data_IF_452411934932
#
_entry.id   IF_452411934932
#
_cell.length_a   1.000
_cell.length_b   1.000
_cell.length_c   1.000
_cell.angle_alpha   90.00
_cell.angle_beta   90.00
_cell.angle_gamma   90.00
#
_symmetry.space_group_name_H-M   'P 1'
#
loop_
_entity.id
_entity.type
_entity.pdbx_description
1 polymer ?
#
# COMPACT_ATOMS: atom_id res chain seq x y z
N UNK A 1 -67.25 32.66 -35.46
CA UNK A 1 -66.10 31.42 -34.75
C UNK A 1 -65.78 32.81 -33.65
N UNK A 2 -66.31 32.22 -32.03
CA UNK A 2 -66.26 32.92 -30.70
C UNK A 2 -64.54 32.58 -30.73
N UNK A 3 -63.81 33.33 -30.33
CA UNK A 3 -62.18 34.25 -30.68
C UNK A 3 -62.20 32.64 -29.47
N UNK A 4 -62.89 32.38 -28.83
CA UNK A 4 -62.69 31.02 -27.64
C UNK A 4 -62.99 29.80 -28.05
N UNK A 5 -63.67 29.57 -29.40
CA UNK A 5 -63.45 28.32 -29.77
C UNK A 5 -62.23 28.32 -31.02
N UNK A 6 -61.59 29.18 -31.42
CA UNK A 6 -60.62 28.98 -31.85
C UNK A 6 -59.04 28.94 -30.93
N UNK A 7 -58.99 29.67 -30.44
CA UNK A 7 -58.07 29.22 -29.08
C UNK A 7 -57.90 27.86 -28.79
N UNK A 8 -59.28 27.04 -28.50
CA UNK A 8 -59.23 25.95 -27.74
C UNK A 8 -58.45 25.30 -28.33
N UNK A 9 -58.58 24.69 -29.62
CA UNK A 9 -57.94 23.51 -30.26
C UNK A 9 -56.26 23.77 -30.25
N UNK A 10 -55.20 24.61 -30.39
CA UNK A 10 -54.17 24.58 -29.81
C UNK A 10 -54.04 24.38 -28.28
N UNK A 11 -54.58 25.27 -27.72
CA UNK A 11 -54.14 25.06 -25.95
C UNK A 11 -54.21 23.67 -25.51
N UNK A 12 -55.41 23.09 -25.74
CA UNK A 12 -56.18 21.98 -25.13
C UNK A 12 -54.48 20.80 -25.94
N UNK A 13 -54.09 20.89 -27.66
CA UNK A 13 -53.05 20.24 -27.69
C UNK A 13 -51.90 20.81 -26.97
N UNK A 14 -51.49 21.68 -26.76
CA UNK A 14 -50.37 22.29 -25.49
C UNK A 14 -50.35 21.47 -24.51
N UNK A 15 -51.42 21.57 -23.78
CA UNK A 15 -52.08 21.20 -22.87
C UNK A 15 -52.19 19.11 -22.53
N UNK A 16 -52.09 18.42 -23.82
CA UNK A 16 -52.23 17.36 -23.65
C UNK A 16 -50.27 16.80 -23.91
N UNK A 17 -49.66 17.39 -24.69
CA UNK A 17 -48.84 17.66 -25.27
C UNK A 17 -47.55 17.75 -24.05
N UNK A 18 -47.66 18.60 -22.74
CA UNK A 18 -47.11 18.88 -21.90
C UNK A 18 -47.46 18.29 -20.72
N UNK A 19 -48.56 17.95 -20.71
CA UNK A 19 -48.79 16.57 -19.70
C UNK A 19 -48.66 15.13 -20.06
N UNK A 20 -48.41 14.61 -21.31
CA UNK A 20 -48.20 13.34 -21.75
C UNK A 20 -46.47 12.66 -21.69
N UNK A 21 -45.76 14.16 -22.31
CA UNK A 21 -44.48 14.37 -22.04
C UNK A 21 -43.91 14.50 -20.51
N UNK A 22 -44.74 15.04 -19.65
CA UNK A 22 -44.02 15.23 -18.45
C UNK A 22 -44.15 13.76 -17.34
N UNK A 23 -45.47 13.15 -17.93
CA UNK A 23 -45.94 11.56 -17.01
C UNK A 23 -44.64 10.82 -18.20
N UNK A 24 -44.19 10.67 -19.23
CA UNK A 24 -43.57 10.22 -20.10
C UNK A 24 -41.56 10.16 -19.35
N UNK A 25 -41.67 11.22 -18.89
CA UNK A 25 -40.24 11.75 -18.10
C UNK A 25 -40.38 10.90 -16.74
N UNK A 26 -41.53 11.57 -16.07
CA UNK A 26 -41.94 10.85 -14.97
C UNK A 26 -41.59 9.33 -15.04
N UNK A 27 -41.93 8.16 -15.83
CA UNK A 27 -41.69 7.13 -16.37
C UNK A 27 -40.98 6.39 -15.99
N UNK A 28 -39.40 7.10 -16.37
CA UNK A 28 -38.38 7.19 -16.71
C UNK A 28 -37.35 6.52 -15.60
N UNK A 29 -38.36 7.34 -14.46
CA UNK A 29 -37.61 7.08 -13.02
C UNK A 29 -38.49 6.06 -11.87
N UNK A 30 -39.71 6.43 -12.40
CA UNK A 30 -40.62 5.73 -11.31
C UNK A 30 -42.02 4.62 -12.30
N UNK A 31 -42.19 3.70 -11.51
CA UNK A 31 -42.21 3.08 -10.14
C UNK A 31 -41.03 2.59 -10.21
N UNK A 32 -40.25 2.46 -8.40
CA UNK A 32 -39.08 2.14 -8.42
C UNK A 32 -39.46 0.57 -8.34
N UNK A 33 -40.60 -0.53 -8.34
CA UNK A 33 -40.37 -1.72 -8.31
C UNK A 33 -41.70 -2.01 -9.29
N UNK A 34 -41.23 -3.31 -10.05
CA UNK A 34 -42.35 -4.22 -10.94
C UNK A 34 -43.90 -4.46 -10.87
N UNK A 35 -45.09 -3.39 -11.33
CA UNK A 35 -45.97 -3.56 -11.11
C UNK A 35 -46.67 -4.49 -11.95
N UNK A 36 -47.35 -5.51 -10.89
CA UNK A 36 -48.01 -6.97 -11.11
C UNK A 36 -49.53 -6.77 -11.20
N UNK A 37 -50.03 -7.19 -12.50
CA UNK A 37 -51.61 -7.03 -12.55
C UNK A 37 -52.03 -8.63 -12.69
N UNK A 38 -52.06 -9.28 -11.69
CA UNK A 38 -53.01 -10.59 -12.33
C UNK A 38 -51.23 -11.60 -12.70
N UNK A 39 -51.12 -12.39 -13.70
CA UNK A 39 -49.97 -12.96 -14.20
C UNK A 39 -49.41 -11.77 -15.16
N UNK A 40 -49.54 -10.60 -15.38
CA UNK A 40 -48.77 -9.66 -16.47
C UNK A 40 -48.39 -8.57 -15.47
N UNK A 41 -46.95 -8.35 -16.14
CA UNK A 41 -46.18 -7.02 -15.45
C UNK A 41 -46.45 -5.97 -16.41
N UNK A 42 -47.07 -4.47 -15.72
CA UNK A 42 -46.82 -3.33 -16.42
C UNK A 42 -46.10 -2.95 -17.75
N UNK A 43 -46.42 -2.72 -18.47
CA UNK A 43 -44.48 -1.91 -19.58
C UNK A 43 -44.28 -1.05 -18.69
N UNK A 44 -43.19 -0.48 -19.35
CA UNK A 44 -42.60 0.78 -18.45
C UNK A 44 -42.48 0.57 -16.91
N UNK A 45 -42.60 -0.76 -16.38
CA UNK A 45 -42.71 -1.01 -14.74
C UNK A 45 -41.14 -2.29 -14.64
N UNK A 46 -40.39 -1.75 -13.57
CA UNK A 46 -40.07 -0.51 -13.26
C UNK A 46 -39.73 0.29 -14.54
N UNK A 47 -39.14 1.56 -14.10
CA UNK A 47 -39.04 3.21 -15.13
C UNK A 47 -37.01 2.41 -15.18
N UNK A 48 -36.87 3.09 -16.31
CA UNK A 48 -36.01 2.40 -17.35
C UNK A 48 -34.69 2.75 -16.55
N UNK A 49 -34.15 3.89 -15.51
CA UNK A 49 -33.52 3.53 -14.88
C UNK A 49 -33.08 2.61 -13.83
N UNK A 50 -34.02 2.80 -12.86
CA UNK A 50 -33.95 1.52 -11.53
C UNK A 50 -34.00 0.40 -12.67
N UNK A 51 -34.22 -0.06 -13.80
CA UNK A 51 -33.95 -1.63 -14.47
C UNK A 51 -32.72 -1.37 -15.10
N UNK A 52 -32.17 -0.18 -15.26
CA UNK A 52 -30.44 -0.33 -16.16
C UNK A 52 -29.52 0.08 -15.13
N UNK A 53 -29.70 -0.19 -14.22
CA UNK A 53 -29.02 0.74 -12.69
C UNK A 53 -27.51 -0.54 -13.00
N UNK A 54 -27.86 -1.82 -13.03
CA UNK A 54 -26.38 -2.26 -12.99
C UNK A 54 -25.62 -2.45 -14.21
N UNK A 55 -26.59 -2.01 -15.46
CA UNK A 55 -25.86 -1.84 -16.73
C UNK A 55 -24.98 -0.37 -16.49
N UNK A 56 -25.72 0.68 -15.90
CA UNK A 56 -24.77 2.08 -15.73
C UNK A 56 -23.68 1.32 -14.80
N UNK A 57 -24.19 1.02 -13.56
CA UNK A 57 -23.01 0.93 -12.76
C UNK A 57 -21.30 0.14 -13.54
N UNK A 58 -22.01 -0.67 -14.20
CA UNK A 58 -20.78 -1.64 -14.90
C UNK A 58 -19.74 -0.58 -15.89
N UNK A 59 -20.58 0.13 -16.34
CA UNK A 59 -20.19 0.92 -17.39
C UNK A 59 -19.08 2.86 -16.63
N UNK A 60 -19.89 3.12 -15.32
CA UNK A 60 -19.10 3.99 -14.87
C UNK A 60 -18.01 2.94 -14.20
N UNK A 61 -17.76 1.96 -13.77
CA UNK A 61 -16.84 1.27 -13.26
C UNK A 61 -15.83 1.14 -14.20
N UNK A 62 -16.17 0.74 -15.82
CA UNK A 62 -14.74 0.26 -16.60
C UNK A 62 -14.49 1.99 -16.66
N UNK A 63 -15.21 2.87 -17.00
CA UNK A 63 -14.81 4.22 -17.08
C UNK A 63 -14.12 4.83 -16.57
N UNK A 64 -14.04 4.54 -15.06
CA UNK A 64 -13.08 4.92 -14.11
C UNK A 64 -11.81 4.36 -13.70
N UNK A 65 -12.37 2.95 -13.36
CA UNK A 65 -10.81 2.00 -13.12
C UNK A 65 -10.07 1.91 -14.43
N UNK A 66 -10.78 1.96 -15.69
CA UNK A 66 -9.75 1.58 -17.00
C UNK A 66 -9.16 2.69 -17.59
N UNK A 67 -9.87 3.74 -17.36
CA UNK A 67 -9.76 5.04 -17.84
C UNK A 67 -9.27 6.49 -17.11
N UNK A 68 -9.99 6.22 -16.25
CA UNK A 68 -9.33 8.19 -15.31
C UNK A 68 -8.23 7.61 -14.13
N UNK A 69 -8.29 6.49 -13.27
CA UNK A 69 -7.92 5.82 -12.25
C UNK A 69 -7.05 4.40 -12.46
N UNK A 70 -6.49 4.26 -13.54
CA UNK A 70 -5.57 2.96 -13.77
C UNK A 70 -4.62 2.82 -12.47
N UNK A 71 -3.77 1.44 -12.88
CA UNK A 71 -2.70 1.31 -11.70
C UNK A 71 -1.81 2.19 -12.23
N UNK A 72 -1.49 2.48 -13.00
CA UNK A 72 0.29 3.37 -13.40
C UNK A 72 -0.46 4.70 -12.82
N UNK A 73 -1.81 5.15 -13.40
CA UNK A 73 -1.68 6.48 -12.53
C UNK A 73 -1.56 6.71 -11.42
N UNK A 74 -2.08 5.87 -10.54
CA UNK A 74 -1.89 5.46 -8.89
C UNK A 74 -0.36 5.71 -8.43
N UNK A 75 0.63 4.49 -9.30
CA UNK A 75 1.89 4.20 -9.16
C UNK A 75 2.27 5.81 -9.49
N UNK A 76 2.16 6.23 -10.25
CA UNK A 76 2.98 7.59 -10.29
C UNK A 76 2.30 8.62 -9.42
N UNK A 77 1.15 8.51 -9.20
CA UNK A 77 0.95 9.39 -7.98
C UNK A 77 2.00 9.30 -6.45
N UNK A 78 2.20 8.25 -6.25
CA UNK A 78 3.08 7.90 -5.48
C UNK A 78 4.26 8.06 -5.59
N UNK A 79 4.83 7.91 -7.17
CA UNK A 79 6.31 8.35 -7.25
C UNK A 79 6.56 9.83 -7.21
N UNK A 80 5.28 11.00 -7.27
CA UNK A 80 5.30 12.09 -7.49
C UNK A 80 6.42 12.56 -6.37
N UNK A 81 7.14 13.88 -6.32
CA UNK A 81 8.34 14.56 -5.75
C UNK A 81 7.30 14.95 -4.79
N UNK A 82 6.34 15.65 -4.74
CA UNK A 82 5.63 15.84 -3.35
C UNK A 82 5.25 14.70 -2.42
N UNK A 83 4.60 13.70 -3.01
CA UNK A 83 3.92 12.60 -1.89
C UNK A 83 5.32 11.88 -1.79
N UNK A 84 6.64 11.87 -2.10
CA UNK A 84 7.85 11.39 -2.17
C UNK A 84 8.24 11.96 -0.89
N UNK A 85 8.27 13.19 -0.76
CA UNK A 85 9.05 14.31 0.14
C UNK A 85 8.40 14.45 1.23
N UNK A 86 6.91 14.00 0.94
CA UNK A 86 5.95 14.23 2.36
C UNK A 86 6.30 12.92 3.53
N UNK A 87 6.14 12.09 2.63
CA UNK A 87 6.31 10.27 2.87
C UNK A 87 8.11 10.26 3.95
N UNK A 88 8.56 10.54 3.00
CA UNK A 88 10.27 10.73 3.66
C UNK A 88 10.41 11.47 4.47
N UNK A 89 10.32 12.59 4.78
CA UNK A 89 10.17 13.69 5.30
C UNK A 89 9.31 13.34 6.91
N UNK A 90 8.01 12.54 6.74
CA UNK A 90 7.47 11.91 7.53
C UNK A 90 8.04 10.98 8.64
N UNK A 91 8.38 9.88 7.96
CA UNK A 91 9.12 8.87 8.06
C UNK A 91 10.44 9.44 8.90
N UNK A 92 11.10 9.80 8.38
CA UNK A 92 12.64 10.39 8.58
C UNK A 92 12.46 11.45 9.77
N UNK A 93 11.87 11.85 10.15
CA UNK A 93 11.13 13.07 11.59
C UNK A 93 11.35 12.12 12.65
N UNK A 94 9.61 11.37 12.55
CA UNK A 94 9.17 10.07 13.01
C UNK A 94 10.43 9.26 13.87
N UNK A 95 11.40 9.30 12.66
CA UNK A 95 12.39 8.22 13.08
C UNK A 95 13.58 8.79 14.11
N UNK A 96 13.75 9.92 13.83
CA UNK A 96 14.49 10.87 14.71
C UNK A 96 13.82 11.62 15.93
N UNK A 97 12.61 11.65 15.88
CA UNK A 97 11.74 12.15 17.13
C UNK A 97 11.45 10.80 18.13
N UNK A 98 11.12 10.03 17.65
CA UNK A 98 11.18 9.01 18.51
C UNK A 98 11.63 8.52 20.13
N UNK A 99 10.56 8.93 20.70
CA UNK A 99 10.98 8.91 22.32
C UNK A 99 11.97 7.75 22.18
N UNK A 100 12.61 7.64 23.79
CA UNK A 100 13.16 6.71 23.86
C UNK A 100 12.22 5.63 24.41
N UNK A 101 11.39 5.66 24.29
CA UNK A 101 10.44 4.24 24.30
C UNK A 101 10.58 3.47 23.53
N UNK A 102 10.73 3.57 22.31
CA UNK A 102 10.55 2.55 20.84
C UNK A 102 11.57 2.03 21.09
N UNK A 103 11.84 0.64 20.92
CA UNK A 103 12.55 0.08 20.32
C UNK A 103 12.39 -0.22 19.22
N UNK A 104 13.77 -1.09 18.51
CA UNK A 104 13.55 -1.92 17.32
C UNK A 104 12.67 -2.89 17.10
N UNK A 105 12.70 -3.99 18.36
CA UNK A 105 12.01 -4.90 18.65
C UNK A 105 10.44 -4.23 18.73
N UNK A 106 10.05 -3.19 19.17
CA UNK A 106 8.57 -2.59 19.16
C UNK A 106 8.22 -1.95 17.69
N UNK A 107 9.06 -1.48 16.92
CA UNK A 107 8.94 -1.35 15.80
C UNK A 107 8.79 -2.32 14.89
N UNK A 108 9.86 -3.51 14.49
CA UNK A 108 9.60 -4.60 13.74
C UNK A 108 8.19 -5.45 14.05
N UNK A 109 7.84 -5.67 15.36
CA UNK A 109 6.34 -6.53 15.56
C UNK A 109 4.91 -5.48 15.70
N UNK A 110 5.24 -4.03 15.43
CA UNK A 110 4.44 -3.07 14.83
C UNK A 110 4.05 -3.34 13.45
N UNK A 111 5.18 -3.81 12.67
CA UNK A 111 4.82 -4.41 11.29
C UNK A 111 4.52 -5.39 10.75
N UNK A 112 5.24 -6.40 11.78
CA UNK A 112 5.87 -7.98 11.03
C UNK A 112 4.62 -8.87 12.62
N UNK A 113 3.90 -9.74 12.14
CA UNK A 113 3.63 -10.92 13.10
C UNK A 113 4.86 -11.61 14.12
N UNK A 114 4.61 -11.96 15.51
CA UNK A 114 5.54 -12.14 16.12
C UNK A 114 5.90 -13.78 16.12
N UNK A 115 5.86 -14.23 15.19
CA UNK A 115 6.18 -15.86 14.65
C UNK A 115 7.06 -15.38 13.60
N UNK A 116 6.64 -14.27 12.19
CA UNK A 116 7.69 -13.75 11.36
C UNK A 116 8.65 -12.75 11.88
N UNK A 117 8.74 -12.48 13.44
CA UNK A 117 9.96 -11.70 13.89
C UNK A 117 10.65 -12.25 14.19
N UNK A 118 10.37 -13.72 15.11
CA UNK A 118 11.38 -14.74 15.88
C UNK A 118 11.82 -15.40 14.94
N UNK A 119 11.70 -15.79 13.12
CA UNK A 119 11.97 -16.21 12.03
C UNK A 119 13.25 -15.71 11.65
N UNK A 120 12.90 -14.06 11.29
CA UNK A 120 14.18 -13.19 10.79
C UNK A 120 15.14 -12.73 11.95
N UNK A 121 14.89 -13.21 13.27
CA UNK A 121 15.82 -12.97 14.17
C UNK A 121 16.78 -14.02 14.56
N UNK A 122 16.08 -15.47 14.30
CA UNK A 122 17.02 -16.76 14.01
C UNK A 122 17.57 -16.25 12.70
N UNK A 123 17.21 -15.81 11.79
CA UNK A 123 18.17 -15.90 10.44
C UNK A 123 19.22 -14.89 10.66
N UNK A 124 19.13 -13.88 11.17
CA UNK A 124 20.08 -12.45 11.66
C UNK A 124 20.86 -13.38 12.42
N UNK A 125 20.88 -14.40 13.52
CA UNK A 125 21.89 -14.52 14.45
C UNK A 125 22.74 -15.92 13.59
N UNK A 126 21.94 -16.77 12.72
CA UNK A 126 22.61 -17.45 12.33
C UNK A 126 23.43 -16.94 10.91
N UNK A 127 23.46 -15.88 10.04
CA UNK A 127 24.16 -14.90 9.48
C UNK A 127 25.18 -14.35 9.73
N UNK A 128 24.93 -13.76 10.91
CA UNK A 128 26.19 -13.08 12.13
C UNK A 128 27.06 -14.10 12.51
N UNK A 129 26.59 -15.15 12.97
CA UNK A 129 27.77 -16.46 13.71
C UNK A 129 28.27 -16.78 12.67
N UNK A 130 27.64 -17.12 11.46
CA UNK A 130 28.18 -17.90 10.41
C UNK A 130 29.57 -16.87 9.73
N UNK A 131 29.02 -15.56 9.66
CA UNK A 131 29.96 -14.68 9.29
C UNK A 131 31.33 -14.43 10.52
N UNK A 132 31.13 -14.05 11.42
CA UNK A 132 32.18 -14.14 12.59
C UNK A 132 32.89 -15.67 12.68
N UNK A 133 31.90 -16.44 12.99
CA UNK A 133 33.13 -18.17 12.11
C UNK A 133 33.86 -17.74 11.04
N UNK A 134 33.30 -17.53 10.08
CA UNK A 134 34.16 -17.89 9.03
C UNK A 134 35.40 -16.43 9.17
N UNK A 135 35.62 -15.25 9.50
CA UNK A 135 36.25 -14.56 9.92
C UNK A 135 37.13 -14.93 10.73
N UNK A 136 37.17 -15.54 11.87
CA UNK A 136 37.55 -16.37 12.85
C UNK A 136 38.86 -17.40 12.43
N UNK A 137 37.83 -18.40 11.44
CA UNK A 137 38.38 -19.55 11.24
C UNK A 137 39.88 -18.88 9.82
N UNK A 138 39.68 -17.46 9.07
CA UNK A 138 40.74 -17.07 8.07
C UNK A 138 41.75 -16.06 8.97
N UNK A 139 41.13 -16.10 10.04
CA UNK A 139 42.12 -14.78 11.00
C UNK A 139 43.46 -16.11 11.50
N UNK A 140 43.60 -17.92 11.44
CA UNK A 140 44.31 -18.22 11.69
C UNK A 140 44.61 -18.37 13.08
N UNK A 141 43.88 -18.12 14.48
CA UNK A 141 44.24 -17.61 15.19
C UNK A 141 45.00 -18.49 16.25
N UNK A 142 45.21 -20.05 16.08
CA UNK A 142 46.16 -20.80 16.76
C UNK A 142 47.86 -20.43 15.71
N UNK A 143 47.52 -19.93 14.96
CA UNK A 143 49.20 -19.68 14.37
C UNK A 143 49.56 -18.51 15.06
N UNK A 144 48.23 -17.11 15.09
CA UNK A 144 49.12 -16.48 16.26
C UNK A 144 48.95 -16.42 17.15
N UNK A 145 47.98 -17.29 18.14
CA UNK A 145 48.74 -17.70 19.57
C UNK A 145 50.10 -18.46 19.94
N UNK A 146 50.38 -19.55 18.77
CA UNK A 146 51.59 -19.90 18.64
C UNK A 146 52.52 -18.85 18.03
N UNK A 147 52.84 -17.97 18.00
CA UNK A 147 53.60 -17.08 17.33
C UNK A 147 53.51 -16.22 18.61
N UNK A 148 52.82 -15.33 19.04
CA UNK A 148 52.71 -14.29 20.12
C UNK A 148 53.19 -15.16 21.06
N UNK A 149 52.68 -16.17 21.88
CA UNK A 149 53.13 -17.78 23.16
C UNK A 149 54.92 -18.03 22.58
N UNK A 150 55.41 -17.86 21.61
CA UNK A 150 56.60 -17.84 21.28
C UNK A 150 57.60 -16.72 21.72
N UNK A 151 57.21 -15.18 21.41
CA UNK A 151 57.27 -13.91 21.25
C UNK A 151 57.60 -13.72 22.84
N UNK A 152 56.65 -13.94 23.54
CA UNK A 152 55.96 -14.11 25.47
C UNK A 152 57.27 -14.87 26.13
N UNK A 153 57.33 -16.01 25.67
CA UNK A 153 58.08 -16.57 26.76
C UNK A 153 59.23 -16.67 26.09
N UNK A 154 60.01 -15.76 25.14
CA UNK A 154 61.15 -15.53 24.11
C UNK A 154 61.60 -14.16 25.56
N UNK A 155 60.54 -13.51 25.12
CA UNK A 155 60.85 -12.25 26.10
C UNK A 155 61.31 -12.15 27.17
N UNK A 156 60.38 -13.08 28.25
CA UNK A 156 60.33 -13.40 29.44
C UNK A 156 61.41 -14.19 29.74
N UNK A 157 62.26 -15.19 29.10
CA UNK A 157 63.06 -15.71 29.52
C UNK A 157 64.87 -14.88 28.89
N UNK A 158 64.60 -13.74 28.18
CA UNK A 158 66.09 -13.53 27.74
C UNK A 158 66.38 -12.61 29.01
N UNK A 159 67.73 -12.70 29.43
CA UNK A 159 68.47 -12.35 30.47
C UNK A 159 68.28 -12.95 31.70
N UNK A 160 67.67 -13.99 31.36
CA UNK A 160 67.95 -14.48 33.14
C UNK A 160 68.23 -15.84 32.65
N UNK A 161 68.63 -16.90 34.17
CA UNK A 161 69.81 -17.98 33.70
C UNK A 161 68.81 -19.15 32.95
N UNK A 162 67.10 -19.21 32.78
CA UNK A 162 66.38 -19.58 31.98
C UNK A 162 66.76 -19.82 30.14
N UNK A 163 67.45 -18.64 30.11
CA UNK A 163 67.48 -18.62 28.63
C UNK A 163 68.86 -19.74 28.23
N UNK A 164 69.64 -20.11 28.46
CA UNK A 164 70.17 -21.17 28.50
C UNK A 164 69.64 -22.50 28.19
N UNK A 165 68.56 -22.71 28.53
CA UNK A 165 67.73 -23.98 29.07
C UNK A 165 66.11 -24.28 28.37
N UNK A 166 65.94 -22.98 27.99
CA UNK A 166 64.86 -22.48 27.02
C UNK A 166 65.08 -22.03 25.84
N UNK A 167 65.21 -22.89 25.22
CA UNK A 167 65.96 -22.68 23.62
C UNK A 167 64.58 -22.24 22.61
N UNK A 168 64.70 -21.62 21.65
CA UNK A 168 63.76 -21.31 20.62
C UNK A 168 62.94 -22.86 20.22
N UNK A 169 64.03 -23.86 20.19
CA UNK A 169 63.18 -25.69 19.23
C UNK A 169 62.13 -25.47 20.53
N UNK A 170 62.59 -25.41 22.09
CA UNK A 170 61.50 -25.99 23.08
C UNK A 170 60.79 -24.87 23.21
N UNK A 171 60.69 -23.35 23.03
CA UNK A 171 60.07 -22.61 23.04
C UNK A 171 58.61 -23.05 22.06
N UNK A 172 58.94 -23.42 20.85
CA UNK A 172 58.21 -24.58 19.92
C UNK A 172 57.19 -25.48 20.05
N UNK A 173 58.05 -26.06 20.58
CA UNK A 173 57.76 -27.25 21.14
C UNK A 173 56.37 -27.31 22.18
N UNK A 174 56.25 -26.13 22.88
CA UNK A 174 55.21 -25.88 23.45
C UNK A 174 54.06 -25.07 23.01
N UNK A 175 54.73 -23.94 22.19
CA UNK A 175 53.61 -23.29 21.56
C UNK A 175 52.63 -23.29 20.07
N UNK A 176 53.53 -24.51 19.39
CA UNK A 176 52.90 -24.95 18.36
C UNK A 176 51.29 -25.49 18.76
N UNK A 177 51.75 -26.96 19.83
CA UNK A 177 50.62 -27.71 19.90
C UNK A 177 49.55 -26.56 21.25
N UNK A 178 49.77 -25.58 21.70
CA UNK A 178 48.51 -24.67 22.09
C UNK A 178 48.19 -24.02 20.95
N UNK A 179 48.64 -23.65 19.75
CA UNK A 179 47.98 -23.53 18.37
C UNK A 179 47.02 -24.01 18.47
N UNK A 180 47.45 -25.28 18.05
CA UNK A 180 46.70 -26.47 17.45
C UNK A 180 45.55 -26.45 17.85
N UNK A 181 45.34 -26.62 19.56
CA UNK A 181 44.93 -26.95 20.39
C UNK A 181 43.55 -26.00 20.26
N UNK A 182 43.75 -24.48 20.53
CA UNK A 182 42.76 -23.69 20.27
C UNK A 182 41.75 -23.68 18.97
N UNK A 183 42.82 -24.09 17.50
CA UNK A 183 42.03 -24.11 16.70
C UNK A 183 40.90 -25.30 16.35
N UNK A 184 41.51 -26.45 17.60
CA UNK A 184 40.69 -27.52 17.36
C UNK A 184 39.39 -27.21 18.49
N UNK A 185 39.87 -26.41 19.16
CA UNK A 185 38.53 -25.79 20.03
C UNK A 185 37.75 -24.62 19.96
N UNK A 186 38.49 -23.77 18.64
CA UNK A 186 37.23 -22.69 17.66
C UNK A 186 36.58 -23.50 16.87
N UNK A 187 37.04 -24.54 16.01
CA UNK A 187 36.19 -25.54 15.26
C UNK A 187 35.05 -26.39 16.15
N UNK A 188 35.28 -27.02 17.08
CA UNK A 188 33.62 -27.41 18.01
C UNK A 188 33.46 -26.80 18.54
N UNK A 189 33.85 -25.70 18.86
CA UNK A 189 33.24 -24.63 20.36
C UNK A 189 32.51 -23.90 20.17
N UNK A 190 33.37 -23.23 19.23
CA UNK A 190 33.01 -21.86 18.56
C UNK A 190 32.04 -21.33 18.09
N UNK A 191 31.25 -22.19 17.41
CA UNK A 191 30.18 -22.60 16.84
C UNK A 191 28.86 -21.85 18.06
N UNK A 192 29.01 -22.22 19.05
CA UNK A 192 28.05 -22.11 19.94
C UNK A 192 28.44 -21.17 20.98
N UNK A 193 29.80 -20.88 21.09
CA UNK A 193 30.08 -20.02 22.06
C UNK A 193 29.98 -18.35 21.14
N UNK A 194 30.38 -18.38 20.01
CA UNK A 194 29.73 -17.28 19.25
C UNK A 194 28.03 -16.85 19.25
N UNK A 195 27.58 -17.94 19.03
CA UNK A 195 25.98 -17.78 18.98
C UNK A 195 25.62 -17.35 20.54
N UNK A 196 26.17 -17.97 21.96
CA UNK A 196 25.48 -17.45 23.23
C UNK A 196 25.78 -15.80 22.46
N UNK A 197 27.05 -15.36 22.54
CA UNK A 197 27.43 -14.15 22.46
C UNK A 197 26.52 -13.31 21.99
N UNK A 198 26.52 -13.74 20.53
CA UNK A 198 25.45 -12.83 19.35
C UNK A 198 24.33 -12.63 19.95
N UNK A 199 23.43 -13.97 20.73
CA UNK A 199 22.00 -13.68 20.70
C UNK A 199 22.08 -12.68 22.03
N UNK A 200 22.59 -12.43 22.60
CA UNK A 200 22.91 -11.53 23.85
C UNK A 200 22.62 -10.32 23.53
N UNK A 201 24.14 -9.92 22.63
CA UNK A 201 24.65 -8.79 21.80
C UNK A 201 22.73 -8.29 20.98
N UNK A 202 22.37 -9.08 20.38
CA UNK A 202 21.16 -9.23 19.27
C UNK A 202 20.20 -8.87 20.42
N UNK A 203 19.78 -9.00 21.46
CA UNK A 203 18.84 -8.81 22.60
C UNK A 203 18.95 -7.19 23.15
N UNK A 204 20.05 -6.89 23.26
CA UNK A 204 20.64 -5.73 23.75
C UNK A 204 20.39 -4.76 22.77
N UNK A 205 20.20 -4.80 21.49
CA UNK A 205 20.48 -4.28 20.45
C UNK A 205 19.06 -3.95 20.22
N UNK A 206 18.42 -4.98 20.13
CA UNK A 206 16.69 -5.09 19.98
C UNK A 206 15.78 -4.07 21.11
N UNK A 207 16.46 -4.30 22.38
CA UNK A 207 15.58 -3.63 23.54
C UNK A 207 16.42 -2.20 23.33
N UNK A 208 17.50 -1.82 23.46
CA UNK A 208 17.57 -0.31 23.25
C UNK A 208 16.79 0.60 22.26
N UNK A 209 16.40 1.74 23.12
CA UNK A 209 16.35 3.12 22.23
C UNK A 209 16.59 3.05 20.81
N UNK A 210 15.79 3.34 19.51
CA UNK A 210 16.60 3.67 18.32
C UNK A 210 16.98 4.75 18.30
N UNK A 211 16.78 6.06 18.86
CA UNK A 211 17.19 7.24 19.38
C UNK A 211 18.75 7.14 20.19
N UNK A 212 19.28 6.08 20.42
CA UNK A 212 20.14 5.57 21.34
C UNK A 212 21.31 5.15 20.43
N UNK A 213 20.63 4.36 20.10
CA UNK A 213 21.24 3.51 18.62
C UNK A 213 21.86 4.93 17.44
N UNK A 214 21.39 5.57 17.67
CA UNK A 214 21.12 6.57 16.34
C UNK A 214 21.98 7.80 16.88
N UNK A 215 22.33 8.15 17.63
CA UNK A 215 23.43 8.81 18.71
C UNK A 215 24.48 7.95 18.57
N UNK A 216 24.81 6.79 18.89
CA UNK A 216 25.83 6.31 18.51
C UNK A 216 26.55 6.43 17.37
N UNK A 217 25.91 5.71 16.25
CA UNK A 217 26.57 5.99 15.03
C UNK A 217 26.74 7.09 14.13
N UNK A 218 26.50 7.96 15.28
CA UNK A 218 26.38 9.97 14.41
C UNK A 218 25.50 9.93 13.39
N UNK A 219 24.72 9.60 13.03
CA UNK A 219 23.42 9.76 12.01
C UNK A 219 22.87 10.80 11.87
N UNK A 220 23.44 11.66 10.91
CA UNK A 220 22.91 13.02 10.66
C UNK A 220 21.45 12.97 10.40
N UNK A 221 20.23 13.68 10.37
CA UNK A 221 18.78 13.40 10.03
C UNK A 221 19.05 13.27 8.59
N UNK A 222 19.54 14.13 7.78
CA UNK A 222 19.79 14.43 6.32
C UNK A 222 20.21 12.54 5.74
N UNK A 223 21.25 12.14 6.44
CA UNK A 223 21.46 10.67 6.14
C UNK A 223 20.59 9.66 6.27
N UNK A 224 19.74 10.27 7.03
CA UNK A 224 18.46 8.85 7.23
C UNK A 224 17.25 8.96 6.51
N UNK A 225 16.72 10.18 5.92
CA UNK A 225 16.36 11.20 5.58
C UNK A 225 16.58 10.27 3.48
N UNK A 226 17.91 10.61 2.85
CA UNK A 226 18.04 9.74 2.44
C UNK A 226 18.20 8.35 2.30
N UNK A 227 17.82 7.48 3.07
CA UNK A 227 18.28 5.97 3.19
C UNK A 227 16.94 6.22 3.01
N UNK A 228 15.76 6.42 3.71
CA UNK A 228 14.18 6.21 3.68
C UNK A 228 13.73 6.76 2.38
N UNK A 229 14.35 7.47 1.55
CA UNK A 229 14.25 8.09 0.24
C UNK A 229 14.52 6.77 -0.64
N UNK A 230 15.45 6.34 -0.52
CA UNK A 230 15.94 5.07 -1.55
C UNK A 230 15.04 3.38 -1.18
N UNK A 231 14.59 3.58 0.23
CA UNK A 231 14.09 2.32 0.49
C UNK A 231 12.42 2.56 -0.04
N UNK A 232 11.51 3.76 -0.25
CA UNK A 232 10.74 3.98 -0.62
C UNK A 232 10.43 4.08 -1.95
N UNK A 233 11.77 4.56 -2.84
CA UNK A 233 11.74 4.11 -4.14
C UNK A 233 11.39 3.18 -4.79
N UNK A 234 12.01 2.31 -3.99
CA UNK A 234 12.58 0.80 -4.61
C UNK A 234 11.49 0.14 -4.23
N UNK A 235 10.69 0.29 -2.82
CA UNK A 235 9.75 -0.35 -2.69
C UNK A 235 8.23 0.00 -3.65
N UNK A 236 8.10 1.47 -4.04
CA UNK A 236 7.55 2.07 -5.41
C UNK A 236 7.70 1.32 -6.18
N UNK A 237 8.41 1.57 -7.05
CA UNK A 237 9.26 1.17 -8.55
C UNK A 237 9.18 -0.61 -8.35
N UNK A 238 9.49 -1.15 -7.38
CA UNK A 238 9.59 -2.44 -7.81
C UNK A 238 7.96 -3.61 -7.23
N UNK A 239 7.60 -3.08 -6.30
CA UNK A 239 6.46 -3.48 -5.15
C UNK A 239 4.69 -2.75 -5.65
N UNK A 240 4.89 -1.77 -5.30
CA UNK A 240 3.97 -1.46 -5.67
C UNK A 240 2.91 -1.45 -6.60
N UNK A 241 3.42 -1.38 -8.15
CA UNK A 241 2.46 -1.90 -9.34
C UNK A 241 2.20 -3.15 -8.92
N UNK A 242 2.88 -4.05 -8.59
CA UNK A 242 2.11 -5.64 -8.45
C UNK A 242 0.87 -5.29 -7.61
N UNK A 243 1.20 -4.61 -6.89
CA UNK A 243 -0.09 -4.49 -5.44
C UNK A 243 -0.96 -3.75 -5.99
N UNK A 244 -0.95 -2.34 -6.85
CA UNK A 244 -1.85 -1.73 -7.10
C UNK A 244 -2.81 -1.98 -8.43
N UNK A 245 -2.24 -3.70 -8.97
CA UNK A 245 -2.99 -4.51 -9.72
C UNK A 245 -3.98 -5.25 -9.68
N UNK A 246 -4.03 -5.25 -8.27
CA UNK A 246 -4.55 -6.25 -7.76
C UNK A 246 -5.85 -5.48 -7.02
N UNK A 247 -5.53 -4.11 -6.75
CA UNK A 247 -6.78 -3.42 -6.31
C UNK A 247 -7.79 -2.75 -7.75
N UNK A 248 -9.00 -3.88 -7.64
CA UNK A 248 -9.88 -3.63 -8.56
C UNK A 248 -10.40 -2.46 -8.26
N UNK A 249 -10.57 -1.15 -8.84
CA UNK A 249 -11.05 -0.06 -8.80
C UNK A 249 -12.27 -0.15 -9.61
N UNK A 250 -12.34 -1.05 -10.87
CA UNK A 250 -13.78 -0.80 -11.32
C UNK A 250 -14.51 -1.56 -10.55
N UNK A 251 -14.75 -2.81 -9.75
CA UNK A 251 -15.22 -3.51 -9.11
C UNK A 251 -15.61 -2.66 -8.19
N UNK A 252 -15.17 -2.12 -6.96
CA UNK A 252 -15.08 -1.05 -6.31
C UNK A 252 -16.51 -0.41 -6.76
N UNK A 253 -16.11 0.39 -7.83
CA UNK A 253 -17.28 1.76 -8.52
C UNK A 253 -18.53 1.17 -8.68
N UNK A 254 -18.50 0.23 -9.62
CA UNK A 254 -19.34 -0.70 -9.49
C UNK A 254 -20.51 -1.03 -8.75
N UNK A 255 -19.70 -2.05 -7.31
CA UNK A 255 -20.57 -2.09 -6.19
C UNK A 255 -20.79 -1.18 -5.71
N UNK A 256 -20.03 0.27 -5.33
CA UNK A 256 -20.91 1.05 -5.04
C UNK A 256 -21.90 2.07 -5.41
N UNK A 257 -22.22 2.34 -6.75
CA UNK A 257 -22.93 2.30 -7.57
C UNK A 257 -24.62 1.54 -7.17
N UNK A 258 -24.13 -0.05 -7.67
CA UNK A 258 -25.13 -0.76 -6.92
C UNK A 258 -25.74 -1.05 -5.59
N UNK A 259 -25.07 -0.79 -5.16
CA UNK A 259 -25.29 -0.52 -3.27
C UNK A 259 -26.18 0.86 -3.06
N UNK A 260 -26.11 1.85 -4.03
CA UNK A 260 -26.90 3.15 -4.01
C UNK A 260 -28.42 2.96 -3.66
N UNK A 261 -28.92 3.59 -3.38
CA UNK A 261 -30.41 3.94 -3.25
C UNK A 261 -31.16 4.11 -4.62
N UNK A 262 -32.25 4.00 -5.06
CA UNK A 262 -32.69 4.01 -6.58
C UNK A 262 -33.05 5.24 -6.42
N UNK A 263 -33.21 6.24 -5.44
CA UNK A 263 -33.45 7.39 -4.73
C UNK A 263 -32.64 8.47 -5.36
N UNK A 264 -31.44 7.81 -4.16
CA UNK A 264 -30.12 8.62 -4.80
C UNK A 264 -29.82 8.71 -6.19
N UNK A 265 -29.60 7.79 -6.73
CA UNK A 265 -29.68 8.08 -8.55
C UNK A 265 -30.62 8.00 -8.97
N UNK A 266 -31.81 8.45 -8.88
CA UNK A 266 -32.35 9.37 -9.14
C UNK A 266 -32.20 10.97 -8.97
N UNK A 267 -31.99 11.23 -7.54
CA UNK A 267 -31.11 12.58 -7.86
C UNK A 267 -30.05 12.71 -8.22
N UNK A 268 -28.94 11.73 -8.81
CA UNK A 268 -27.59 12.50 -9.12
C UNK A 268 -28.20 12.12 -10.82
N UNK A 269 -28.83 11.59 -11.52
CA UNK A 269 -29.06 11.73 -13.55
C UNK A 269 -30.25 12.92 -13.41
N UNK A 270 -31.37 13.46 -12.51
CA UNK A 270 -31.44 14.72 -12.25
C UNK A 270 -30.90 15.73 -12.25
N UNK A 271 -30.17 15.90 -11.16
CA UNK A 271 -29.09 17.14 -10.96
C UNK A 271 -28.52 17.19 -12.44
N UNK A 272 -28.03 16.35 -13.05
CA UNK A 272 -27.48 16.62 -14.75
C UNK A 272 -28.38 16.87 -15.51
N UNK A 273 -29.73 16.49 -15.61
CA UNK A 273 -30.28 16.05 -16.47
C UNK A 273 -31.86 17.04 -16.28
N UNK A 274 -32.02 17.17 -15.34
CA UNK A 274 -33.26 17.87 -14.96
C UNK A 274 -33.82 19.06 -16.20
N UNK A 275 -33.04 19.88 -16.66
CA UNK A 275 -33.07 21.16 -17.56
C UNK A 275 -33.59 20.57 -19.18
N UNK A 276 -32.89 19.26 -19.50
CA UNK A 276 -32.62 18.65 -20.79
C UNK A 276 -34.15 17.79 -20.50
N UNK A 277 -34.43 17.15 -19.65
CA UNK A 277 -35.79 16.77 -19.35
C UNK A 277 -36.80 17.69 -19.63
N UNK A 278 -36.80 18.51 -18.98
CA UNK A 278 -37.60 20.08 -18.84
C UNK A 278 -38.24 20.53 -20.39
N UNK A 279 -37.20 20.58 -21.34
CA UNK A 279 -37.00 21.07 -22.29
C UNK A 279 -37.88 19.69 -23.39
N UNK A 280 -38.02 18.90 -23.04
CA UNK A 280 -38.29 17.45 -23.87
C UNK A 280 -39.97 17.99 -23.47
N UNK A 281 -39.97 18.41 -22.65
CA UNK A 281 -41.43 18.74 -21.88
C UNK A 281 -42.28 19.29 -22.61
N UNK A 282 -41.30 20.95 -22.22
CA UNK A 282 -41.72 21.76 -22.80
C UNK A 282 -42.48 21.73 -24.83
N UNK A 283 -41.14 21.21 -25.31
CA UNK A 283 -41.31 21.18 -27.14
C UNK A 283 -42.12 19.90 -26.87
N UNK A 284 -42.88 19.02 -26.01
CA UNK A 284 -44.47 18.48 -26.44
C UNK A 284 -45.24 19.50 -26.09
N UNK A 285 -45.37 20.80 -25.32
CA UNK A 285 -46.33 21.87 -25.62
C UNK A 285 -46.50 22.46 -26.66
N UNK A 286 -45.65 23.01 -27.41
CA UNK A 286 -45.01 23.49 -28.42
C UNK A 286 -45.80 22.81 -29.47
N UNK A 287 -45.40 21.66 -30.18
CA UNK A 287 -45.49 20.20 -30.66
C UNK A 287 -47.16 20.14 -30.67
N UNK A 288 -47.83 20.15 -29.39
CA UNK A 288 -49.37 20.03 -29.46
C UNK A 288 -49.98 21.20 -29.72
N UNK A 289 -49.35 22.44 -29.43
CA UNK A 289 -50.00 24.17 -29.42
C UNK A 289 -49.97 23.57 -31.34
N UNK A 290 -48.59 23.44 -32.45
CA UNK A 290 -48.75 23.65 -33.29
C UNK A 290 -50.00 22.44 -34.12
N UNK A 291 -49.89 21.47 -33.39
CA UNK A 291 -51.02 20.45 -34.08
C UNK A 291 -52.03 21.09 -34.14
N UNK A 292 -52.65 21.67 -32.68
CA UNK A 292 -53.72 22.19 -32.91
C UNK A 292 -54.15 22.90 -33.78
N UNK A 293 -53.28 24.22 -33.45
CA UNK A 293 -52.93 25.49 -34.93
C UNK A 293 -53.41 24.81 -36.49
N UNK A 294 -52.75 23.87 -36.59
CA UNK A 294 -52.89 23.05 -38.04
C UNK A 294 -54.05 22.31 -38.04
N UNK A 295 -55.14 21.90 -37.23
CA UNK A 295 -56.16 21.29 -37.30
C UNK A 295 -57.03 22.54 -37.25
N UNK A 296 -56.74 23.70 -37.00
CA UNK A 296 -57.48 24.77 -37.39
C UNK A 296 -57.36 25.30 -38.66
N UNK A 297 -56.78 25.14 -39.19
CA UNK A 297 -56.35 25.73 -40.76
C UNK A 297 -57.16 24.54 -41.74
N UNK A 298 -56.74 23.41 -41.11
CA UNK A 298 -57.48 22.48 -42.12
C UNK A 298 -58.90 22.04 -42.00
N UNK A 299 -59.88 23.06 -41.23
CA UNK A 299 -61.23 23.12 -40.76
C UNK A 299 -61.92 24.28 -41.29
#
# INVERSE_FOLDING_TARGET
MNLIQIAAGPVIGAIIGYVTNYIAVKMLFRPINPIKIGNWTLPFTPGIFPKRKGQLAKALGNAVGNNLLTSKDVENMFLSENIKNTIVQEIGSSLYEMDERHTLKNIFTGFVSQDTYQVLREQAENIICSKIMSGVSRMDVGTIIAREGRRAIKEKVHGTMLALMVNDQLIASVAAPIGARVDAYIQKNGQDTIRSIVREELAVLENQPVATFMQKIEMEEKHLAGMVDRIYSVFVQKKLGGYVQQFDIAGVVEKKVNDMDVLEIERLVLSVMKNELNAVVNLGALIGFVIGLLNLLLK
#
